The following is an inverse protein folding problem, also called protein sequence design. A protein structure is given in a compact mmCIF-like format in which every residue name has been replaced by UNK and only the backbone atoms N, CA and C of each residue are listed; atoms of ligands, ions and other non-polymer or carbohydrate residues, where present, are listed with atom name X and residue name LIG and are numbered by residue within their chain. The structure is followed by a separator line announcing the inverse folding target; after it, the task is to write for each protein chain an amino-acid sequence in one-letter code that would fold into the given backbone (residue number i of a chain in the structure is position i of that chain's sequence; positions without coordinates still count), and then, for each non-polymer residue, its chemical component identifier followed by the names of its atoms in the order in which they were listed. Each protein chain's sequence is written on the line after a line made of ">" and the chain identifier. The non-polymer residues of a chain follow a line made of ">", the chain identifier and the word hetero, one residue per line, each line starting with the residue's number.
data_IF_058670741400
#
_entry.id   IF_058670741400
#
_cell.length_a   1.000
_cell.length_b   1.000
_cell.length_c   1.000
_cell.angle_alpha   90.00
_cell.angle_beta   90.00
_cell.angle_gamma   90.00
#
_symmetry.space_group_name_H-M   'P 1'
#
loop_
_entity.id
_entity.type
_entity.pdbx_description
1 polymer ?
#
# COMPACT_ATOMS: atom_id res chain seq x y z
N UNK A 1 -32.52 50.32 12.05
CA UNK A 1 -31.43 50.00 12.75
C UNK A 1 -30.95 48.40 12.89
N UNK A 2 -31.48 47.57 11.78
CA UNK A 2 -31.38 46.06 11.68
C UNK A 2 -30.00 45.54 12.92
N UNK A 3 -29.85 44.65 13.33
CA UNK A 3 -28.84 44.04 13.90
C UNK A 3 -28.74 42.80 13.05
N UNK A 4 -27.67 42.08 13.00
CA UNK A 4 -27.70 40.90 12.28
C UNK A 4 -27.30 40.03 13.47
N UNK A 5 -27.56 38.41 13.58
CA UNK A 5 -27.55 38.17 14.46
C UNK A 5 -26.06 37.07 14.10
N UNK A 6 -24.90 36.91 15.12
CA UNK A 6 -23.91 36.21 15.31
C UNK A 6 -24.22 34.75 14.39
N UNK A 7 -23.45 34.23 13.40
CA UNK A 7 -23.68 32.84 13.38
C UNK A 7 -22.75 32.42 14.36
N UNK A 8 -23.14 31.06 15.09
CA UNK A 8 -21.81 30.42 16.08
C UNK A 8 -20.85 29.96 15.43
N UNK A 9 -19.63 29.79 16.14
CA UNK A 9 -18.54 29.20 16.08
C UNK A 9 -18.22 27.88 15.58
N UNK A 10 -17.78 27.58 14.06
CA UNK A 10 -18.03 26.12 14.10
C UNK A 10 -16.98 25.64 15.16
N UNK A 11 -17.11 24.64 15.14
CA UNK A 11 -16.85 23.26 16.01
C UNK A 11 -15.64 23.28 15.51
N UNK A 12 -14.52 23.28 16.53
CA UNK A 12 -12.76 22.67 16.04
C UNK A 12 -13.34 21.57 15.33
N UNK A 13 -12.74 21.27 14.00
CA UNK A 13 -12.71 20.18 12.70
C UNK A 13 -11.91 19.15 14.21
N UNK A 14 -12.60 17.99 14.86
CA UNK A 14 -11.86 17.09 15.40
C UNK A 14 -10.64 16.81 14.72
N UNK A 15 -9.44 16.20 14.44
CA UNK A 15 -8.81 16.17 14.01
C UNK A 15 -8.88 14.34 13.64
N UNK A 16 -9.21 14.18 12.43
CA UNK A 16 -9.79 13.05 12.02
C UNK A 16 -8.13 12.93 11.47
N UNK A 17 -7.53 11.83 12.08
CA UNK A 17 -5.95 11.17 11.88
C UNK A 17 -6.26 11.34 10.55
N UNK A 18 -5.84 12.24 9.43
CA UNK A 18 -5.91 11.91 8.04
C UNK A 18 -4.57 10.81 7.54
N UNK A 19 -5.36 9.47 7.95
CA UNK A 19 -4.77 8.16 7.20
C UNK A 19 -3.38 9.09 6.25
N UNK A 20 -2.61 9.02 5.93
CA UNK A 20 -1.21 9.26 5.33
C UNK A 20 -1.95 8.93 4.22
N UNK A 21 -2.39 9.10 2.81
CA UNK A 21 -2.51 7.59 1.42
C UNK A 21 -1.49 7.74 0.62
N UNK A 22 -1.10 6.66 0.99
CA UNK A 22 0.47 6.24 0.45
C UNK A 22 -0.41 6.09 -1.14
N UNK A 23 0.72 6.01 -1.98
CA UNK A 23 0.73 5.36 -3.43
C UNK A 23 1.65 4.34 -3.47
N UNK A 24 0.70 3.14 -3.90
CA UNK A 24 1.15 2.16 -4.34
C UNK A 24 2.10 1.85 -5.66
N UNK A 25 3.31 1.38 -5.75
CA UNK A 25 3.88 1.08 -6.87
C UNK A 25 2.54 -0.46 -7.91
N UNK A 26 2.60 0.09 -9.34
CA UNK A 26 1.66 -0.98 -10.09
C UNK A 26 2.05 -0.91 -11.72
N UNK A 27 2.03 -2.24 -12.13
CA UNK A 27 2.48 -2.73 -13.39
C UNK A 27 1.14 -3.12 -14.19
N UNK A 28 1.29 -2.72 -15.55
CA UNK A 28 0.18 -2.85 -16.41
C UNK A 28 0.57 -3.64 -17.53
N UNK A 29 -0.08 -4.55 -18.12
CA UNK A 29 0.27 -5.00 -19.06
C UNK A 29 -1.19 -5.96 -20.00
N UNK A 30 -1.59 -5.22 -21.10
CA UNK A 30 -2.28 -6.07 -22.02
C UNK A 30 -2.04 -6.86 -22.84
N UNK A 31 -2.64 -8.10 -22.74
CA UNK A 31 -2.58 -8.84 -23.85
C UNK A 31 -3.82 -9.14 -24.64
N UNK A 32 -3.25 -8.56 -26.04
CA UNK A 32 -4.63 -8.39 -27.31
C UNK A 32 -5.34 -9.15 -27.52
N UNK A 33 -4.26 -10.55 -27.48
CA UNK A 33 -5.16 -12.01 -28.03
C UNK A 33 -5.54 -12.56 -27.03
N UNK A 34 -6.17 -12.47 -26.00
CA UNK A 34 -6.88 -12.82 -24.85
C UNK A 34 -7.88 -11.88 -24.35
N UNK A 35 -7.52 -10.48 -24.37
CA UNK A 35 -8.10 -9.78 -23.97
C UNK A 35 -7.93 -9.28 -22.51
N UNK A 36 -6.64 -9.89 -21.59
CA UNK A 36 -6.83 -10.08 -20.72
C UNK A 36 -5.98 -9.15 -20.03
N UNK A 37 -6.00 -7.83 -19.42
CA UNK A 37 -5.18 -6.87 -18.81
C UNK A 37 -5.36 -7.27 -17.11
N UNK A 38 -3.57 -7.28 -17.08
CA UNK A 38 -2.75 -8.03 -15.90
C UNK A 38 -2.46 -6.63 -15.58
N UNK A 39 -2.94 -6.58 -13.60
CA UNK A 39 -2.19 -5.74 -13.03
C UNK A 39 -1.42 -5.93 -12.27
N UNK A 40 -0.22 -5.83 -11.82
CA UNK A 40 0.53 -6.03 -10.59
C UNK A 40 0.81 -5.19 -9.58
N UNK A 41 0.29 -5.13 -8.51
CA UNK A 41 0.71 -4.54 -7.57
C UNK A 41 1.66 -4.88 -6.54
N UNK A 42 2.60 -3.91 -6.27
CA UNK A 42 3.80 -4.02 -4.73
C UNK A 42 2.95 -3.82 -3.18
N UNK A 43 2.00 -4.61 -2.78
CA UNK A 43 1.76 -5.01 -1.56
C UNK A 43 2.47 -5.54 -0.44
N UNK A 44 3.78 -4.98 -0.27
CA UNK A 44 3.97 -5.82 0.80
C UNK A 44 3.73 -5.82 2.34
N UNK A 45 3.75 -6.93 2.96
CA UNK A 45 3.24 -6.72 4.24
C UNK A 45 1.51 -6.76 4.26
N UNK A 46 0.98 -6.36 3.22
CA UNK A 46 -0.46 -6.64 3.26
C UNK A 46 -1.08 -7.60 3.30
N UNK A 47 -2.05 -7.76 4.70
CA UNK A 47 -2.77 -9.55 4.65
C UNK A 47 -3.36 -9.46 3.44
N UNK A 48 -4.37 -10.49 2.70
CA UNK A 48 -4.75 -10.66 1.24
C UNK A 48 -6.49 -10.55 2.04
N UNK A 49 -6.61 -10.59 2.74
CA UNK A 49 -8.55 -10.21 3.04
C UNK A 49 -8.10 -8.38 3.45
N UNK A 50 -7.57 -7.89 3.79
CA UNK A 50 -7.32 -6.20 3.80
C UNK A 50 -6.88 -5.64 2.58
N UNK A 51 -7.00 -6.36 1.49
CA UNK A 51 -6.77 -5.60 0.03
C UNK A 51 -9.05 -5.76 -0.65
N UNK A 52 -9.05 -4.83 -0.59
CA UNK A 52 -10.48 -4.69 -1.53
C UNK A 52 -10.76 -3.94 -2.24
N UNK A 53 -11.47 -4.66 -3.41
CA UNK A 53 -11.86 -4.51 -4.91
C UNK A 53 -13.24 -4.05 -4.87
N UNK A 54 -13.29 -2.45 -5.85
CA UNK A 54 -14.50 -2.25 -6.09
C UNK A 54 -14.21 -2.14 -7.51
N UNK A 55 -15.42 -1.77 -8.34
CA UNK A 55 -15.87 -2.14 -9.59
C UNK A 55 -17.08 -1.13 -9.95
N UNK A 56 -16.85 0.05 -10.53
CA UNK A 56 -17.69 1.09 -10.45
C UNK A 56 -17.56 1.50 -11.99
N UNK A 57 -18.89 1.42 -12.51
CA UNK A 57 -19.15 2.79 -13.72
C UNK A 57 -19.29 3.76 -13.37
N UNK A 58 -18.97 4.70 -14.20
CA UNK A 58 -18.83 6.42 -13.95
C UNK A 58 -20.16 6.37 -14.73
N UNK A 59 -21.34 7.52 -14.21
CA UNK A 59 -22.57 7.68 -14.57
C UNK A 59 -22.39 8.21 -16.39
N UNK A 60 -21.37 9.46 -16.04
CA UNK A 60 -21.25 10.48 -16.98
C UNK A 60 -20.48 9.68 -18.30
N UNK A 61 -19.37 9.15 -18.03
CA UNK A 61 -18.66 8.43 -19.73
C UNK A 61 -18.91 6.92 -19.33
N UNK A 62 -19.46 6.43 -18.99
CA UNK A 62 -19.40 4.83 -18.97
C UNK A 62 -18.61 4.30 -18.67
N UNK A 63 -17.26 4.86 -18.38
CA UNK A 63 -15.80 4.10 -17.94
C UNK A 63 -15.94 3.70 -16.64
N UNK A 64 -15.60 2.25 -16.79
CA UNK A 64 -15.52 1.79 -15.86
C UNK A 64 -14.02 1.74 -14.69
N UNK A 65 -14.60 1.87 -13.37
CA UNK A 65 -13.19 1.87 -12.80
C UNK A 65 -12.65 0.34 -11.89
N UNK A 66 -11.93 0.53 -11.83
CA UNK A 66 -11.69 -0.97 -11.17
C UNK A 66 -10.30 0.01 -9.80
N UNK A 67 -10.99 0.02 -8.68
CA UNK A 67 -10.52 0.72 -7.39
C UNK A 67 -9.78 -0.66 -6.77
N UNK A 68 -8.60 -0.44 -6.28
CA UNK A 68 -7.89 -1.01 -5.77
C UNK A 68 -8.18 0.10 -4.39
N UNK A 69 -8.04 -1.01 -2.76
CA UNK A 69 -7.79 -0.16 -1.60
C UNK A 69 -7.39 -1.33 -0.78
N UNK A 70 -7.14 -0.45 0.43
CA UNK A 70 -6.82 -1.14 2.07
C UNK A 70 -6.49 -0.26 2.83
N UNK A 71 -5.41 -0.70 3.97
CA UNK A 71 -5.34 -0.20 5.05
C UNK A 71 -4.04 -1.30 5.08
N UNK A 72 -2.84 -0.27 5.31
CA UNK A 72 -1.34 -1.69 5.92
C UNK A 72 -1.28 -0.89 7.27
N UNK A 73 -1.68 -1.69 8.41
CA UNK A 73 -1.20 -1.64 9.73
C UNK A 73 0.22 -1.13 10.17
N UNK A 74 0.60 -0.54 11.37
CA UNK A 74 1.92 -0.18 11.44
C UNK A 74 2.25 -1.80 12.44
N UNK A 75 3.51 -2.51 11.91
CA UNK A 75 3.31 -3.71 12.46
C UNK A 75 4.86 -3.84 13.57
N UNK A 76 5.25 -2.55 13.57
CA UNK A 76 6.36 -2.50 14.52
C UNK A 76 6.09 -1.05 15.67
N UNK A 77 6.29 -1.13 16.86
CA UNK A 77 6.01 -0.45 17.35
C UNK A 77 6.99 0.95 17.25
N UNK A 78 6.67 2.15 17.31
CA UNK A 78 7.21 3.48 17.50
C UNK A 78 8.96 3.35 18.69
N UNK A 79 9.47 3.51 18.36
CA UNK A 79 10.65 3.59 19.56
C UNK A 79 10.02 4.61 20.35
N UNK A 80 10.86 4.24 22.26
CA UNK A 80 10.72 4.93 22.77
C UNK A 80 11.70 6.15 23.02
N UNK A 81 11.36 6.86 23.69
CA UNK A 81 12.34 8.66 23.54
C UNK A 81 13.20 7.80 24.29
N UNK A 82 13.30 6.78 25.11
CA UNK A 82 14.65 6.68 25.65
C UNK A 82 15.70 5.92 24.98
N UNK A 83 15.11 5.05 23.22
CA UNK A 83 16.00 4.52 23.26
C UNK A 83 16.33 5.19 21.51
N UNK A 84 15.51 6.28 21.52
CA UNK A 84 16.12 7.24 20.55
C UNK A 84 17.06 8.40 20.83
N UNK A 85 17.06 8.31 22.13
CA UNK A 85 18.15 8.98 23.15
C UNK A 85 19.67 8.16 23.15
N UNK A 86 19.75 6.71 23.56
CA UNK A 86 20.79 5.63 23.51
C UNK A 86 21.58 5.46 22.06
N UNK A 87 20.20 5.65 21.37
CA UNK A 87 20.31 5.27 19.74
C UNK A 87 19.83 5.97 18.91
N UNK A 88 20.32 7.05 18.77
CA UNK A 88 19.97 7.87 17.68
C UNK A 88 19.72 7.90 16.45
N UNK A 89 20.63 6.93 15.33
CA UNK A 89 21.11 6.44 14.76
C UNK A 89 20.76 5.33 14.45
N UNK A 90 19.79 4.35 15.07
CA UNK A 90 19.34 3.15 15.01
C UNK A 90 18.22 2.53 14.95
N UNK A 91 17.08 3.81 14.54
CA UNK A 91 15.83 3.55 14.44
C UNK A 91 15.60 4.53 13.38
N UNK A 92 16.17 4.21 12.27
CA UNK A 92 14.85 4.16 10.38
C UNK A 92 14.08 3.64 10.54
N UNK A 93 12.43 4.46 10.21
CA UNK A 93 11.51 3.36 9.69
C UNK A 93 11.09 4.22 8.24
N UNK A 94 11.58 3.34 7.52
CA UNK A 94 11.69 3.70 6.19
C UNK A 94 10.45 3.17 5.72
N UNK A 95 9.49 2.11 5.41
CA UNK A 95 8.25 1.53 5.48
C UNK A 95 7.03 2.46 5.47
N UNK A 96 6.63 2.59 4.49
CA UNK A 96 4.97 3.44 4.57
C UNK A 96 4.11 2.55 5.03
N UNK A 97 3.08 3.17 5.77
CA UNK A 97 2.14 2.50 6.59
C UNK A 97 0.86 3.22 6.44
N UNK A 98 -0.63 3.42 6.55
CA UNK A 98 -1.82 3.68 6.23
C UNK A 98 -2.45 3.65 5.09
N UNK A 99 -3.20 3.91 4.52
CA UNK A 99 -4.50 4.09 4.01
C UNK A 99 -3.70 3.98 2.17
N UNK A 100 -3.92 2.81 1.38
CA UNK A 100 -3.80 3.24 0.06
C UNK A 100 -5.04 3.07 -0.53
N UNK A 101 -5.36 3.34 -1.92
CA UNK A 101 -5.82 3.26 -3.29
C UNK A 101 -4.96 3.59 -4.64
N UNK A 102 -5.46 2.76 -5.67
CA UNK A 102 -4.93 2.96 -7.08
C UNK A 102 -6.59 2.79 -7.57
N UNK A 103 -6.44 3.46 -8.83
CA UNK A 103 -7.82 3.08 -9.46
C UNK A 103 -7.29 2.84 -11.13
N UNK A 104 -8.00 1.96 -11.97
CA UNK A 104 -7.75 1.76 -13.31
C UNK A 104 -9.08 1.94 -13.92
N UNK A 105 -8.85 2.89 -15.09
CA UNK A 105 -9.95 2.68 -16.00
C UNK A 105 -9.81 1.70 -17.13
N UNK A 106 -11.02 0.54 -17.11
CA UNK A 106 -11.02 -0.39 -17.58
C UNK A 106 -12.26 -0.65 -18.43
N UNK A 107 -12.44 -1.15 -19.70
CA UNK A 107 -13.62 -1.42 -20.40
C UNK A 107 -15.07 -2.02 -19.55
N UNK A 108 -16.34 -1.45 -20.19
CA UNK A 108 -16.72 -1.69 -19.16
C UNK A 108 -17.57 -3.20 -19.15
N UNK A 109 -17.30 -4.41 -19.85
CA UNK A 109 -17.43 -5.47 -19.75
C UNK A 109 -16.14 -6.42 -19.25
N UNK A 110 -15.25 -5.93 -18.65
CA UNK A 110 -14.35 -6.18 -17.67
C UNK A 110 -14.81 -7.12 -16.85
N UNK A 111 -14.45 -8.43 -16.99
CA UNK A 111 -14.29 -9.35 -15.94
C UNK A 111 -12.93 -9.31 -14.93
N UNK A 112 -13.48 -9.07 -13.24
CA UNK A 112 -12.46 -9.36 -12.65
C UNK A 112 -12.02 -10.43 -12.34
N UNK A 113 -11.12 -11.30 -12.47
CA UNK A 113 -10.02 -12.29 -11.42
C UNK A 113 -9.10 -11.79 -10.52
N UNK A 114 -8.57 -12.32 -9.30
CA UNK A 114 -7.67 -11.84 -8.47
C UNK A 114 -6.95 -13.28 -8.48
N UNK A 115 -5.84 -12.87 -8.87
CA UNK A 115 -4.74 -13.96 -8.35
C UNK A 115 -3.96 -13.39 -7.51
N UNK A 116 -3.46 -13.76 -6.26
CA UNK A 116 -2.76 -13.38 -5.63
C UNK A 116 -1.14 -14.14 -5.39
N UNK A 117 -0.35 -13.65 -5.58
CA UNK A 117 0.62 -14.33 -5.55
C UNK A 117 1.62 -14.20 -5.03
N UNK A 118 2.26 -14.63 -3.63
CA UNK A 118 3.42 -14.80 -2.43
C UNK A 118 4.65 -14.68 -3.12
N UNK A 119 5.57 -13.92 -3.70
CA UNK A 119 6.49 -14.29 -3.68
C UNK A 119 7.19 -14.88 -2.34
N UNK A 120 7.63 -15.89 -2.22
CA UNK A 120 8.14 -16.56 -1.18
C UNK A 120 9.68 -16.64 -1.42
N UNK A 121 10.70 -15.55 -1.60
CA UNK A 121 12.16 -16.31 -1.60
C UNK A 121 11.98 -17.70 -1.65
N UNK A 122 12.91 -18.45 -2.21
CA UNK A 122 13.71 -19.87 -2.14
C UNK A 122 14.15 -19.46 -0.64
N UNK A 123 14.03 -20.59 0.45
CA UNK A 123 15.38 -20.44 1.05
C UNK A 123 17.10 -20.16 0.65
N UNK A 124 17.57 -19.32 1.25
CA UNK A 124 18.64 -19.26 1.13
C UNK A 124 19.14 -20.08 1.71
N UNK A 125 20.27 -21.09 0.81
CA UNK A 125 20.91 -21.72 0.60
C UNK A 125 22.30 -21.55 1.47
N UNK A 126 22.26 -22.07 2.72
CA UNK A 126 24.08 -21.67 3.07
C UNK A 126 24.90 -22.93 2.51
N UNK A 127 24.74 -23.14 1.43
CA UNK A 127 25.96 -24.00 1.01
C UNK A 127 26.97 -24.04 0.55
N UNK A 128 27.70 -22.68 0.40
CA UNK A 128 28.79 -22.53 -0.32
C UNK A 128 29.95 -21.40 0.28
N UNK A 129 30.15 -21.80 1.82
CA UNK A 129 31.34 -21.15 2.59
C UNK A 129 32.49 -22.08 2.16
N UNK A 130 33.38 -21.58 1.07
CA UNK A 130 34.65 -21.84 0.68
C UNK A 130 35.74 -22.28 2.00
N UNK A 131 35.65 -23.47 2.53
CA UNK A 131 36.65 -23.66 3.69
C UNK A 131 37.88 -24.02 3.51
N UNK A 132 39.10 -22.61 3.29
CA UNK A 132 40.07 -22.75 2.47
C UNK A 132 40.65 -21.96 3.65
N UNK A 133 41.24 -22.67 4.76
CA UNK A 133 42.36 -22.39 5.67
C UNK A 133 43.90 -22.33 4.84
N UNK A 134 45.08 -21.63 4.72
CA UNK A 134 46.32 -21.72 4.29
C UNK A 134 46.95 -22.79 5.63
N UNK A 135 47.44 -23.74 5.32
CA UNK A 135 48.13 -24.64 6.52
C UNK A 135 49.53 -23.64 6.54
N UNK A 136 50.08 -23.30 6.91
CA UNK A 136 51.25 -22.20 7.59
C UNK A 136 52.21 -23.35 7.73
N UNK A 137 53.96 -23.13 6.39
CA UNK A 137 54.62 -24.32 6.91
C UNK A 137 55.71 -23.71 8.27
#
# INVERSE_FOLDING_TARGET
>A
MHASPLIPDNPPSSAQLQHKKYIIRADTHYEPDTGVLLVLLELPGVDKKDVKLSLVTSRHNRIRHLKVWGILNQTLPAPSAEVLRLYPESCARERKFGEFSRTFAVPPDLKVSILLMTASLPPFSPSHLPTGLPESV
#
